data_IF_901068743091
#
_entry.id   IF_901068743091
#
_cell.length_a   1.000
_cell.length_b   1.000
_cell.length_c   1.000
_cell.angle_alpha   90.00
_cell.angle_beta   90.00
_cell.angle_gamma   90.00
#
_symmetry.space_group_name_H-M   'P 1'
#
loop_
_entity.id
_entity.type
_entity.pdbx_description
1 polymer ?
#
# COMPACT_ATOMS: atom_id res chain seq x y z
N UNK A 1 -51.51 12.57 -63.01
CA UNK A 1 -51.73 12.98 -62.51
C UNK A 1 -50.08 12.35 -61.26
N UNK A 2 -49.14 11.78 -61.28
CA UNK A 2 -48.66 10.90 -60.41
C UNK A 2 -48.22 11.73 -58.71
N UNK A 3 -48.78 11.28 -58.17
CA UNK A 3 -48.37 11.26 -56.78
C UNK A 3 -47.16 11.91 -56.42
N UNK A 4 -46.64 12.47 -55.42
CA UNK A 4 -45.69 12.81 -55.30
C UNK A 4 -45.15 11.74 -54.03
N UNK A 5 -43.85 10.81 -54.04
CA UNK A 5 -43.31 10.07 -52.91
C UNK A 5 -42.98 10.75 -51.99
N UNK A 6 -43.65 11.05 -50.89
CA UNK A 6 -43.09 10.99 -49.96
C UNK A 6 -42.40 10.21 -48.77
N UNK A 7 -41.44 11.47 -47.95
CA UNK A 7 -40.54 10.20 -47.13
C UNK A 7 -41.34 9.76 -46.00
N UNK A 8 -41.39 9.04 -45.09
CA UNK A 8 -41.97 8.61 -44.01
C UNK A 8 -41.45 9.17 -42.97
N UNK A 9 -39.96 9.85 -42.82
CA UNK A 9 -39.46 10.58 -41.75
C UNK A 9 -39.32 12.17 -42.46
N UNK A 10 -39.48 12.97 -41.43
CA UNK A 10 -38.79 14.13 -41.30
C UNK A 10 -37.19 14.27 -41.69
N UNK A 11 -36.56 14.94 -42.18
CA UNK A 11 -35.14 14.72 -42.81
C UNK A 11 -34.76 15.28 -41.98
N UNK A 12 -33.28 15.35 -41.63
CA UNK A 12 -31.88 15.61 -40.76
C UNK A 12 -32.35 16.89 -40.28
N UNK A 13 -32.12 17.83 -41.59
CA UNK A 13 -31.74 19.20 -41.70
C UNK A 13 -33.03 20.00 -40.68
N UNK A 14 -34.25 19.58 -41.37
CA UNK A 14 -35.57 20.19 -40.78
C UNK A 14 -35.55 19.66 -39.20
N UNK A 15 -34.91 18.46 -38.99
CA UNK A 15 -35.30 17.53 -37.24
C UNK A 15 -34.12 18.36 -36.25
N UNK A 16 -33.01 18.82 -36.98
CA UNK A 16 -32.07 20.10 -35.99
C UNK A 16 -32.55 21.00 -35.93
N UNK A 17 -33.19 21.55 -36.94
CA UNK A 17 -33.44 23.04 -37.23
C UNK A 17 -34.65 23.54 -36.94
N UNK A 18 -35.64 22.22 -36.01
CA UNK A 18 -36.72 22.44 -35.79
C UNK A 18 -37.94 22.97 -36.74
N UNK A 19 -38.06 22.65 -37.67
CA UNK A 19 -39.12 23.03 -38.76
C UNK A 19 -40.09 22.57 -39.40
N UNK A 20 -40.77 22.83 -40.04
CA UNK A 20 -42.41 22.33 -40.71
C UNK A 20 -41.32 21.12 -41.59
N UNK A 21 -41.41 20.53 -41.99
CA UNK A 21 -40.81 19.63 -43.09
C UNK A 21 -41.54 19.23 -44.27
N UNK A 22 -41.62 19.22 -45.54
CA UNK A 22 -42.85 19.01 -46.32
C UNK A 22 -42.63 17.69 -46.80
N UNK A 23 -41.39 16.43 -46.04
CA UNK A 23 -41.22 15.60 -46.79
C UNK A 23 -41.09 15.29 -48.30
N UNK A 24 -41.52 15.81 -48.80
CA UNK A 24 -40.73 15.81 -50.43
C UNK A 24 -40.02 14.94 -50.84
N UNK A 25 -39.59 13.69 -51.90
CA UNK A 25 -38.53 13.04 -52.23
C UNK A 25 -37.89 13.67 -53.87
N UNK A 26 -36.78 13.59 -53.84
CA UNK A 26 -35.82 13.58 -52.86
C UNK A 26 -35.38 14.85 -51.92
N UNK A 27 -36.01 15.70 -51.84
CA UNK A 27 -35.61 16.90 -50.96
C UNK A 27 -36.79 17.49 -50.60
N UNK A 28 -36.87 18.02 -49.33
CA UNK A 28 -38.22 18.60 -48.65
C UNK A 28 -37.98 20.40 -49.10
N UNK A 29 -39.69 20.62 -49.91
CA UNK A 29 -39.74 22.34 -49.56
C UNK A 29 -39.04 23.29 -49.16
N UNK A 30 -38.78 23.34 -47.71
CA UNK A 30 -37.97 23.71 -46.60
C UNK A 30 -36.35 24.11 -47.05
N UNK A 31 -36.08 23.21 -47.61
CA UNK A 31 -34.11 22.93 -47.58
C UNK A 31 -34.36 22.91 -49.02
N UNK A 32 -34.97 22.92 -49.47
CA UNK A 32 -35.03 23.27 -51.31
C UNK A 32 -34.78 24.79 -51.48
N UNK A 33 -35.46 25.33 -50.78
CA UNK A 33 -35.64 27.32 -50.64
C UNK A 33 -34.63 27.70 -49.92
N UNK A 34 -33.97 26.98 -49.45
CA UNK A 34 -32.92 27.73 -47.87
C UNK A 34 -31.72 26.96 -48.85
N UNK A 35 -31.34 25.90 -49.88
CA UNK A 35 -30.09 25.61 -50.12
C UNK A 35 -29.05 24.17 -49.27
N UNK A 36 -30.12 23.54 -48.53
CA UNK A 36 -29.25 22.89 -47.35
C UNK A 36 -29.65 21.47 -48.36
N UNK A 37 -28.23 20.71 -47.77
CA UNK A 37 -28.50 19.55 -48.93
C UNK A 37 -29.52 18.72 -47.83
N UNK A 38 -30.75 17.84 -47.90
CA UNK A 38 -31.50 17.37 -47.37
C UNK A 38 -31.45 15.87 -47.45
N UNK A 39 -31.10 15.53 -46.67
CA UNK A 39 -30.79 13.98 -46.14
C UNK A 39 -31.83 13.33 -44.91
N UNK A 40 -32.57 12.21 -46.13
CA UNK A 40 -33.54 11.32 -45.17
C UNK A 40 -32.61 10.15 -44.28
N UNK A 41 -33.06 9.59 -43.23
CA UNK A 41 -32.48 8.80 -42.82
C UNK A 41 -33.12 7.34 -43.00
N UNK A 42 -32.39 6.42 -44.15
CA UNK A 42 -32.40 5.27 -44.01
C UNK A 42 -32.39 4.39 -43.47
N UNK A 43 -33.24 3.70 -42.96
CA UNK A 43 -33.10 2.51 -42.10
C UNK A 43 -32.60 1.03 -41.78
N UNK A 44 -31.56 1.38 -42.49
CA UNK A 44 -30.16 0.47 -42.78
C UNK A 44 -28.69 0.39 -42.18
N UNK A 45 -28.85 1.36 -40.66
CA UNK A 45 -27.22 0.89 -39.63
C UNK A 45 -27.91 1.19 -38.50
N UNK A 46 -28.78 0.31 -38.36
CA UNK A 46 -29.05 -0.05 -37.21
C UNK A 46 -28.58 -1.34 -36.75
N UNK A 47 -26.82 -1.50 -36.05
CA UNK A 47 -26.31 -2.64 -35.80
C UNK A 47 -27.52 -3.50 -34.83
N UNK A 48 -27.69 -4.83 -34.78
CA UNK A 48 -28.13 -5.70 -33.81
C UNK A 48 -27.71 -5.32 -32.30
N UNK A 49 -29.33 -4.77 -31.74
CA UNK A 49 -29.07 -4.91 -30.50
C UNK A 49 -28.59 -6.71 -29.97
N UNK A 50 -27.38 -6.78 -29.73
CA UNK A 50 -26.79 -7.63 -28.75
C UNK A 50 -26.96 -7.14 -27.15
N UNK A 51 -27.58 -8.11 -26.74
CA UNK A 51 -27.55 -7.47 -24.68
C UNK A 51 -25.96 -7.39 -24.45
N UNK A 52 -25.73 -6.76 -24.60
CA UNK A 52 -23.71 -6.11 -24.42
C UNK A 52 -23.85 -5.14 -23.51
N UNK A 53 -25.22 -5.23 -22.84
CA UNK A 53 -25.19 -3.91 -21.85
C UNK A 53 -23.79 -3.99 -20.43
N UNK A 54 -23.14 -5.06 -21.04
CA UNK A 54 -22.14 -5.31 -20.40
C UNK A 54 -20.66 -4.49 -21.27
N UNK A 55 -20.67 -4.05 -22.15
CA UNK A 55 -19.40 -3.42 -22.42
C UNK A 55 -19.09 -1.89 -22.47
N UNK A 56 -20.51 -1.02 -21.27
CA UNK A 56 -20.28 0.39 -21.16
C UNK A 56 -19.64 1.22 -19.75
N UNK A 57 -19.94 -0.07 -18.99
CA UNK A 57 -18.96 -0.37 -17.51
C UNK A 57 -18.09 -1.76 -17.25
N UNK A 58 -16.98 -0.99 -17.99
CA UNK A 58 -15.78 -1.94 -17.39
C UNK A 58 -14.92 -1.38 -15.79
N UNK A 59 -15.34 -1.73 -14.86
CA UNK A 59 -14.77 -0.89 -13.65
C UNK A 59 -12.91 -0.39 -13.66
N UNK A 60 -12.46 -1.08 -14.47
CA UNK A 60 -10.94 -0.91 -15.00
C UNK A 60 -10.85 0.16 -15.79
N UNK A 61 -11.83 0.68 -16.68
CA UNK A 61 -11.36 1.75 -17.78
C UNK A 61 -10.66 2.94 -17.00
N UNK A 62 -10.54 3.34 -15.44
CA UNK A 62 -9.51 3.88 -15.09
C UNK A 62 -8.21 3.58 -15.46
N UNK A 63 -7.57 4.27 -17.20
CA UNK A 63 -5.81 3.45 -17.21
C UNK A 63 -5.40 4.35 -15.70
N UNK A 64 -4.93 3.48 -14.89
CA UNK A 64 -4.11 3.32 -13.80
C UNK A 64 -3.32 3.42 -14.52
N UNK A 65 -2.79 4.51 -15.10
CA UNK A 65 -1.14 4.97 -14.93
C UNK A 65 -0.36 3.80 -13.36
N UNK A 66 0.83 3.04 -13.95
CA UNK A 66 1.76 2.57 -12.92
C UNK A 66 2.59 3.90 -11.89
N UNK A 67 1.66 3.85 -10.51
CA UNK A 67 1.80 5.06 -9.72
C UNK A 67 3.47 5.01 -9.52
N UNK A 68 4.37 5.13 -9.90
CA UNK A 68 5.66 4.84 -9.05
C UNK A 68 5.93 6.21 -8.30
N UNK A 69 5.76 5.93 -6.65
CA UNK A 69 5.88 6.44 -6.05
C UNK A 69 7.21 7.03 -5.73
N UNK A 70 8.06 7.82 -6.26
CA UNK A 70 9.47 8.63 -5.58
C UNK A 70 9.59 7.77 -4.18
N UNK A 71 10.13 6.95 -3.38
CA UNK A 71 10.38 6.41 -2.10
C UNK A 71 11.71 7.64 -1.21
N UNK A 72 12.18 8.40 -2.42
CA UNK A 72 13.34 9.11 -1.93
C UNK A 72 13.38 10.24 -0.49
N UNK A 73 12.32 10.84 -0.78
CA UNK A 73 12.18 11.77 0.05
C UNK A 73 11.44 11.27 1.45
N UNK A 74 10.64 10.45 1.32
CA UNK A 74 10.08 9.92 2.38
C UNK A 74 11.55 8.60 3.03
N UNK A 75 12.39 8.01 1.98
CA UNK A 75 13.47 7.26 3.14
C UNK A 75 14.33 8.66 3.58
N UNK A 76 14.64 9.87 3.04
CA UNK A 76 15.21 11.25 3.66
C UNK A 76 14.60 11.05 4.65
N UNK A 77 13.54 11.53 4.96
CA UNK A 77 12.55 12.22 6.27
C UNK A 77 12.70 10.63 7.44
N UNK A 78 12.62 9.54 6.94
CA UNK A 78 12.23 9.01 7.86
C UNK A 78 14.09 8.49 8.80
N UNK A 79 14.91 8.53 7.27
CA UNK A 79 16.63 8.63 8.51
C UNK A 79 16.91 10.22 9.02
N UNK A 80 16.25 10.86 8.92
CA UNK A 80 16.72 12.00 9.88
C UNK A 80 15.69 12.16 10.88
N UNK A 81 14.66 11.71 11.24
CA UNK A 81 13.45 11.33 12.36
C UNK A 81 14.47 10.15 12.96
N UNK A 82 15.22 8.96 12.35
CA UNK A 82 15.75 7.89 12.92
C UNK A 82 17.15 8.87 14.07
N UNK A 83 17.78 9.14 13.41
CA UNK A 83 18.89 10.61 13.70
C UNK A 83 18.39 11.01 15.08
N UNK A 84 17.72 11.72 14.73
CA UNK A 84 16.96 12.92 15.89
C UNK A 84 16.50 12.24 17.32
N UNK A 85 15.57 10.67 16.93
CA UNK A 85 15.25 10.09 17.84
C UNK A 85 16.04 9.67 18.53
N UNK A 86 17.59 9.24 17.97
CA UNK A 86 18.87 8.50 18.79
C UNK A 86 19.40 9.55 19.56
N UNK A 87 19.55 10.58 18.70
CA UNK A 87 19.79 11.35 19.92
C UNK A 87 19.29 12.38 20.94
N UNK A 88 17.90 12.43 20.68
CA UNK A 88 17.16 12.59 21.82
C UNK A 88 16.79 11.80 23.08
N UNK A 89 16.99 10.41 22.76
CA UNK A 89 16.69 9.42 24.00
C UNK A 89 18.20 9.54 24.29
N UNK A 90 19.50 9.53 23.68
CA UNK A 90 20.40 9.90 24.36
C UNK A 90 21.58 8.46 24.20
N UNK A 91 20.87 7.17 23.28
CA UNK A 91 21.30 6.09 22.72
C UNK A 91 21.66 5.95 21.60
N UNK A 92 22.73 5.20 20.94
CA UNK A 92 23.18 4.90 19.02
C UNK A 92 22.72 3.28 19.43
N UNK A 93 22.43 3.78 18.07
CA UNK A 93 21.56 2.48 17.00
C UNK A 93 22.71 1.28 17.42
N UNK A 94 23.70 1.03 17.63
CA UNK A 94 24.76 -0.03 17.65
C UNK A 94 24.60 -0.49 19.09
N UNK A 95 24.11 0.41 20.22
CA UNK A 95 24.12 -0.21 21.78
C UNK A 95 22.64 -1.05 21.86
N UNK A 96 21.14 -0.20 21.00
CA UNK A 96 20.29 -0.32 21.28
C UNK A 96 20.18 -1.74 20.32
N UNK A 97 20.61 -2.01 19.14
CA UNK A 97 20.86 -3.15 18.44
C UNK A 97 21.40 -4.56 18.96
N UNK A 98 22.52 -4.22 20.19
CA UNK A 98 22.82 -4.92 21.26
C UNK A 98 22.30 -5.29 22.43
N UNK A 99 21.04 -4.46 22.60
CA UNK A 99 20.23 -4.86 23.96
C UNK A 99 19.17 -5.30 23.37
N UNK A 100 18.64 -5.12 21.76
CA UNK A 100 17.61 -5.84 21.36
C UNK A 100 17.74 -7.05 21.37
N UNK A 101 19.21 -7.92 20.75
CA UNK A 101 19.25 -9.41 20.84
C UNK A 101 19.80 -9.96 21.64
N UNK A 102 19.77 -9.14 23.12
CA UNK A 102 20.12 -9.34 24.47
C UNK A 102 19.19 -9.83 25.30
N UNK A 103 17.95 -9.21 25.18
CA UNK A 103 17.21 -9.50 25.46
C UNK A 103 15.64 -9.47 24.65
N UNK A 104 15.16 -8.61 23.81
CA UNK A 104 13.90 -9.31 23.13
C UNK A 104 13.92 -10.11 22.31
N UNK A 105 14.91 -10.24 21.56
CA UNK A 105 14.93 -10.88 20.19
C UNK A 105 14.89 -12.60 21.33
N UNK A 106 15.68 -12.94 22.38
CA UNK A 106 15.12 -14.15 23.14
C UNK A 106 14.13 -14.76 23.27
N UNK A 107 13.03 -13.51 23.51
CA UNK A 107 11.63 -14.34 23.52
C UNK A 107 11.09 -14.28 22.01
N UNK A 108 11.82 -13.43 21.77
CA UNK A 108 11.13 -13.22 19.61
C UNK A 108 12.05 -13.16 18.95
N UNK A 109 12.27 -14.50 18.13
CA UNK A 109 13.22 -14.58 17.19
C UNK A 109 12.92 -13.59 15.89
N UNK A 110 12.66 -12.30 15.55
CA UNK A 110 12.33 -12.07 14.62
C UNK A 110 13.43 -11.55 13.19
N UNK A 111 14.73 -11.21 13.57
CA UNK A 111 15.63 -10.44 13.24
C UNK A 111 17.10 -11.43 13.18
N UNK A 112 17.68 -11.74 12.05
CA UNK A 112 18.91 -12.37 12.16
C UNK A 112 20.09 -11.58 12.72
N UNK A 113 21.11 -11.51 13.66
CA UNK A 113 21.94 -10.69 14.52
C UNK A 113 23.07 -10.25 13.22
N UNK A 114 23.23 -10.85 12.04
CA UNK A 114 24.24 -10.23 10.18
C UNK A 114 23.22 -9.23 10.11
N UNK A 115 21.96 -9.28 9.57
CA UNK A 115 21.42 -8.63 8.93
C UNK A 115 20.84 -7.28 9.72
N UNK A 116 20.94 -7.03 11.16
CA UNK A 116 20.57 -6.08 12.01
C UNK A 116 21.94 -5.66 11.88
N UNK A 117 23.12 -5.67 12.18
CA UNK A 117 24.77 -5.42 11.77
C UNK A 117 24.65 -4.43 10.86
N UNK A 118 24.10 -4.96 9.50
CA UNK A 118 24.11 -4.29 8.05
C UNK A 118 22.88 -3.29 8.42
N UNK A 119 21.66 -3.24 8.77
CA UNK A 119 20.77 -2.24 8.98
C UNK A 119 21.48 -0.93 9.77
N UNK A 120 22.23 -1.41 10.86
CA UNK A 120 22.92 -0.45 11.77
C UNK A 120 24.47 0.52 10.60
N UNK A 121 24.99 -0.45 10.37
CA UNK A 121 25.82 0.54 9.17
C UNK A 121 25.38 1.02 8.20
N UNK A 122 24.34 0.79 7.47
CA UNK A 122 23.69 1.33 6.95
C UNK A 122 23.04 3.29 7.34
N UNK A 123 22.61 2.72 8.52
CA UNK A 123 22.41 4.00 9.16
C UNK A 123 23.05 5.12 9.77
N UNK A 124 24.74 4.26 9.68
CA UNK A 124 25.63 5.10 10.02
C UNK A 124 26.22 6.20 8.62
N UNK A 125 25.94 5.29 7.52
CA UNK A 125 26.40 5.87 6.45
C UNK A 125 25.22 6.74 5.80
N UNK A 126 24.19 7.48 6.76
CA UNK A 126 22.99 8.16 6.31
C UNK A 126 22.00 7.62 5.19
N UNK A 127 22.50 6.68 5.15
CA UNK A 127 22.03 5.44 4.07
C UNK A 127 20.39 4.37 4.16
N UNK A 128 19.86 4.87 5.34
CA UNK A 128 18.79 3.49 5.53
C UNK A 128 17.39 4.19 4.50
N UNK A 129 17.27 3.34 3.89
CA UNK A 129 15.77 3.05 3.62
C UNK A 129 14.89 3.45 4.42
N UNK A 130 13.29 4.10 4.03
CA UNK A 130 12.43 4.13 5.27
C UNK A 130 12.26 2.99 6.46
N UNK A 131 11.82 2.00 5.57
CA UNK A 131 11.29 0.86 6.05
C UNK A 131 12.65 0.20 7.38
N UNK A 132 13.95 0.61 7.04
CA UNK A 132 14.70 0.41 7.65
C UNK A 132 14.81 1.09 8.88
N UNK A 133 14.88 2.36 8.79
CA UNK A 133 14.46 3.50 9.57
C UNK A 133 13.51 3.15 10.91
N UNK A 134 11.87 2.68 10.02
CA UNK A 134 11.34 2.45 11.19
C UNK A 134 11.59 1.30 11.85
N UNK A 135 12.08 0.29 11.09
CA UNK A 135 13.12 -0.98 12.23
C UNK A 135 13.18 -0.66 12.87
N UNK A 136 14.22 0.36 12.98
CA UNK A 136 15.65 1.17 13.71
C UNK A 136 14.73 1.32 15.24
N UNK A 137 13.63 2.35 14.26
CA UNK A 137 13.10 3.41 15.55
C UNK A 137 12.12 2.22 16.65
N UNK A 138 11.49 1.39 15.79
CA UNK A 138 10.85 0.33 16.63
C UNK A 138 11.66 -0.39 17.66
N UNK A 139 13.46 -0.67 17.26
CA UNK A 139 14.18 -1.09 18.40
C UNK A 139 14.75 -0.08 19.41
N UNK A 140 14.71 0.78 18.93
CA UNK A 140 15.01 1.92 19.71
C UNK A 140 13.93 2.12 21.06
N UNK A 141 12.27 1.88 20.80
CA UNK A 141 11.27 2.13 21.89
C UNK A 141 10.86 0.53 22.26
N UNK A 142 11.70 -0.42 21.85
CA UNK A 142 11.68 -1.43 22.98
C UNK A 142 12.80 -1.73 23.97
N UNK A 143 13.69 -0.86 23.60
CA UNK A 143 15.35 -0.62 24.21
C UNK A 143 15.35 0.43 24.79
N UNK A 144 14.77 1.36 25.09
CA UNK A 144 14.32 2.43 25.85
C UNK A 144 14.57 2.38 27.19
N UNK A 145 16.03 3.18 27.90
CA UNK A 145 16.17 3.25 29.44
C UNK A 145 15.27 3.53 30.03
N UNK A 146 14.00 3.57 31.16
CA UNK A 146 14.02 4.28 31.93
C UNK A 146 15.18 4.55 32.84
N UNK A 147 15.53 5.89 32.79
CA UNK A 147 16.63 6.44 33.24
C UNK A 147 17.31 7.59 32.75
N UNK A 148 16.65 8.52 33.78
CA UNK A 148 17.41 10.04 33.96
C UNK A 148 16.42 11.20 33.96
N UNK A 149 16.33 11.52 34.94
CA UNK A 149 15.79 13.04 35.55
C UNK A 149 14.64 13.84 34.71
N UNK A 150 14.06 13.17 33.80
CA UNK A 150 12.77 13.54 33.06
C UNK A 150 11.51 13.07 33.85
N UNK A 151 10.79 13.71 34.04
CA UNK A 151 9.25 13.77 34.34
C UNK A 151 8.60 12.21 33.74
N UNK A 152 8.66 11.57 34.85
CA UNK A 152 7.85 10.58 34.81
C UNK A 152 8.11 9.38 33.29
N UNK A 153 9.12 8.50 33.92
CA UNK A 153 9.48 7.53 32.46
C UNK A 153 8.20 7.07 31.78
N UNK A 154 6.92 6.82 32.37
CA UNK A 154 5.95 6.68 31.52
C UNK A 154 5.33 7.31 30.35
N UNK A 155 5.12 8.36 30.66
CA UNK A 155 5.07 9.92 29.52
C UNK A 155 6.22 9.55 28.07
N UNK A 156 7.06 9.40 28.36
CA UNK A 156 8.47 9.23 27.81
C UNK A 156 8.32 8.02 27.15
N UNK A 157 8.00 7.12 27.51
CA UNK A 157 7.86 5.68 26.84
C UNK A 157 6.71 6.16 25.91
N UNK A 158 5.33 6.32 26.13
CA UNK A 158 4.49 6.59 25.56
C UNK A 158 4.04 7.72 24.12
N UNK A 159 5.35 8.24 24.51
CA UNK A 159 5.45 9.56 23.57
C UNK A 159 6.00 9.11 22.31
N UNK A 160 7.31 8.04 22.81
CA UNK A 160 8.20 7.04 21.77
C UNK A 160 7.32 6.35 21.10
N UNK A 161 6.22 6.19 21.41
CA UNK A 161 6.05 4.99 20.91
C UNK A 161 4.57 5.43 19.87
N UNK A 162 3.83 6.25 20.53
CA UNK A 162 3.16 7.15 19.31
C UNK A 162 4.04 7.73 18.02
N UNK A 163 5.42 8.43 18.32
CA UNK A 163 5.62 8.86 17.25
C UNK A 163 6.52 7.86 16.44
N UNK A 164 6.86 6.73 16.94
CA UNK A 164 7.20 5.47 16.38
C UNK A 164 5.94 4.99 15.45
N UNK A 165 5.17 4.94 15.72
CA UNK A 165 3.73 4.59 15.55
C UNK A 165 3.30 5.42 13.76
N UNK A 166 2.87 6.40 14.33
CA UNK A 166 3.15 7.44 13.38
C UNK A 166 4.27 7.30 12.25
N UNK A 167 5.02 7.47 12.53
CA UNK A 167 6.24 7.28 11.32
C UNK A 167 5.63 5.89 10.65
N UNK A 168 5.65 4.56 11.59
CA UNK A 168 5.20 3.11 10.62
C UNK A 168 4.29 3.43 9.66
N UNK A 169 2.81 4.32 10.68
CA UNK A 169 2.01 4.00 9.59
C UNK A 169 2.31 4.82 8.53
N UNK A 170 2.73 6.02 8.30
CA UNK A 170 3.32 6.46 7.13
C UNK A 170 4.16 6.00 6.15
N UNK A 171 5.19 5.06 6.41
CA UNK A 171 5.69 4.09 5.44
C UNK A 171 5.21 2.94 5.01
N UNK A 172 4.23 2.25 6.06
CA UNK A 172 3.23 1.19 5.40
C UNK A 172 1.88 1.89 4.65
N UNK A 173 1.78 3.43 4.43
CA UNK A 173 1.06 3.57 3.26
C UNK A 173 1.62 3.86 2.19
N UNK A 174 3.16 4.26 2.01
CA UNK A 174 3.32 4.39 0.90
C UNK A 174 4.38 3.24 0.53
N UNK A 175 4.95 2.96 1.32
CA UNK A 175 6.08 1.82 0.06
C UNK A 175 5.46 0.42 0.61
N UNK A 176 5.93 -0.43 -0.34
CA UNK A 176 5.58 -2.05 -0.67
C UNK A 176 6.28 -2.53 0.25
N UNK A 177 5.49 -3.61 0.85
CA UNK A 177 5.72 -4.67 1.85
C UNK A 177 6.95 -5.28 1.69
N UNK A 178 7.56 -5.07 2.86
CA UNK A 178 9.11 -5.20 2.95
C UNK A 178 9.58 -6.50 4.36
N UNK A 179 10.19 -6.92 4.50
CA UNK A 179 10.89 -7.96 5.22
C UNK A 179 10.96 -6.44 6.28
N UNK A 180 12.07 -5.52 6.58
CA UNK A 180 11.93 -4.50 7.63
C UNK A 180 10.93 -3.60 8.08
N UNK A 181 10.15 -3.79 7.34
CA UNK A 181 8.52 -3.30 7.62
C UNK A 181 7.66 -4.13 8.32
N UNK A 182 7.73 -5.50 7.78
CA UNK A 182 7.38 -6.57 8.86
C UNK A 182 7.45 -6.42 10.40
N UNK A 183 8.75 -6.58 10.15
CA UNK A 183 9.78 -6.93 11.67
C UNK A 183 9.88 -5.47 12.24
N UNK A 184 9.48 -4.32 12.13
CA UNK A 184 9.10 -3.48 12.41
C UNK A 184 7.66 -3.48 13.16
N UNK A 185 6.74 -3.70 12.38
CA UNK A 185 5.16 -3.98 13.11
C UNK A 185 5.25 -4.77 13.85
N UNK A 186 5.84 -6.07 13.70
CA UNK A 186 5.41 -7.02 14.29
C UNK A 186 6.51 -6.46 16.28
N UNK A 187 7.38 -5.67 16.07
CA UNK A 187 8.19 -4.98 17.54
C UNK A 187 7.33 -4.29 18.43
N UNK A 188 6.59 -3.43 17.16
CA UNK A 188 5.85 -2.12 17.54
C UNK A 188 4.73 -3.27 18.36
N UNK A 189 3.86 -3.94 17.76
CA UNK A 189 2.74 -4.88 18.09
C UNK A 189 3.39 -5.60 19.63
N UNK A 190 4.18 -6.19 19.31
CA UNK A 190 4.41 -6.92 20.66
C UNK A 190 4.77 -5.67 21.57
N UNK A 191 5.20 -4.43 21.26
CA UNK A 191 5.26 -3.38 22.72
C UNK A 191 3.68 -3.20 22.94
N UNK A 192 2.81 -2.79 22.03
CA UNK A 192 1.46 -2.56 22.52
C UNK A 192 0.88 -3.35 23.28
N UNK A 193 1.26 -4.85 23.04
CA UNK A 193 0.90 -6.35 23.89
C UNK A 193 1.09 -5.96 24.96
N UNK A 194 2.25 -5.85 25.55
CA UNK A 194 2.81 -5.47 27.11
C UNK A 194 2.72 -4.44 27.69
N UNK A 195 2.42 -3.50 26.78
CA UNK A 195 1.77 -2.13 27.58
C UNK A 195 0.35 -1.73 28.11
N UNK A 196 -0.30 -3.54 27.20
CA UNK A 196 -1.97 -3.59 27.32
C UNK A 196 -2.95 -2.96 26.20
N UNK A 197 -2.48 -2.65 25.11
CA UNK A 197 -2.95 -2.01 24.09
C UNK A 197 -3.05 -3.75 22.98
N UNK A 198 -4.03 -4.70 23.62
CA UNK A 198 -4.57 -5.85 22.95
C UNK A 198 -5.62 -5.88 21.57
N UNK A 199 -6.12 -4.92 21.58
CA UNK A 199 -6.73 -5.12 20.37
C UNK A 199 -6.01 -4.29 19.13
N UNK A 200 -5.10 -3.24 19.64
CA UNK A 200 -3.91 -2.51 18.41
C UNK A 200 -3.07 -2.87 18.13
N UNK A 201 -2.60 -4.07 18.87
CA UNK A 201 -1.83 -5.44 18.88
C UNK A 201 -2.10 -6.41 18.13
N UNK A 202 -3.06 -7.00 18.14
CA UNK A 202 -4.00 -8.02 17.21
C UNK A 202 -4.45 -7.41 15.81
N UNK A 203 -4.95 -5.94 16.11
CA UNK A 203 -4.87 -5.92 14.76
C UNK A 203 -3.80 -5.21 13.60
N UNK A 204 -2.47 -4.81 14.58
CA UNK A 204 -1.26 -4.82 13.99
C UNK A 204 -0.10 -5.84 13.10
N UNK A 205 -1.09 -7.11 14.30
CA UNK A 205 -0.32 -8.18 13.77
C UNK A 205 -0.95 -9.01 12.18
N UNK A 206 -2.40 -8.99 12.64
CA UNK A 206 -2.95 -9.42 11.13
C UNK A 206 -2.56 -8.84 10.09
N UNK A 207 -2.79 -7.30 10.30
CA UNK A 207 -1.83 -6.52 9.19
C UNK A 207 -0.29 -7.17 8.64
N UNK A 208 0.51 -7.39 10.11
CA UNK A 208 1.77 -7.51 9.56
C UNK A 208 2.07 -9.24 8.53
N UNK A 209 0.90 -10.27 9.35
CA UNK A 209 0.60 -11.17 8.06
C UNK A 209 0.58 -11.47 7.03
N UNK A 210 -0.13 -10.47 6.62
CA UNK A 210 -0.64 -10.62 5.22
C UNK A 210 0.67 -9.72 4.79
N UNK A 211 1.13 -8.81 5.29
CA UNK A 211 2.49 -8.42 4.50
C UNK A 211 3.51 -9.24 4.45
N UNK A 212 3.75 -9.92 5.13
CA UNK A 212 4.60 -11.51 5.14
C UNK A 212 3.59 -12.13 3.97
N UNK A 213 3.20 -12.43 3.85
CA UNK A 213 1.90 -13.48 3.03
C UNK A 213 2.79 -12.36 1.41
N UNK A 214 2.38 -11.06 1.62
CA UNK A 214 2.58 -10.45 0.37
C UNK A 214 4.50 -10.57 -0.26
N UNK A 215 5.42 -10.53 0.51
CA UNK A 215 6.60 -10.81 0.48
C UNK A 215 6.98 -11.76 0.46
N UNK A 216 6.35 -13.19 0.81
CA UNK A 216 6.55 -14.48 0.25
C UNK A 216 7.43 -15.24 1.41
N UNK A 217 7.02 -14.60 3.05
CA UNK A 217 7.87 -14.97 3.99
C UNK A 217 7.55 -16.85 4.51
N UNK A 218 5.80 -15.92 4.64
CA UNK A 218 5.05 -18.01 4.62
C UNK A 218 5.79 -19.10 3.69
N UNK A 219 6.33 -18.81 2.43
CA UNK A 219 6.69 -19.48 1.50
C UNK A 219 8.47 -20.02 1.51
N UNK A 220 8.84 -19.46 2.43
CA UNK A 220 9.89 -19.57 3.45
C UNK A 220 10.55 -21.01 3.47
N UNK A 221 9.53 -21.80 3.99
CA UNK A 221 9.75 -23.46 4.39
C UNK A 221 10.49 -24.23 3.08
N UNK A 222 9.92 -23.96 2.14
CA UNK A 222 10.35 -24.70 0.46
C UNK A 222 11.63 -24.44 0.29
N UNK A 223 12.46 -23.28 0.87
CA UNK A 223 13.91 -23.05 0.70
C UNK A 223 14.45 -23.64 1.66
N UNK A 224 14.42 -23.84 2.73
CA UNK A 224 14.90 -24.42 3.94
C UNK A 224 15.79 -25.56 3.63
N UNK A 225 15.43 -26.10 2.32
CA UNK A 225 16.35 -27.64 2.13
C UNK A 225 17.32 -27.15 1.19
N UNK A 226 17.38 -25.41 0.66
CA UNK A 226 18.30 -25.29 -0.14
C UNK A 226 19.68 -25.47 -0.37
N UNK A 227 20.61 -26.02 -1.46
CA UNK A 227 22.03 -26.35 -1.43
C UNK A 227 22.69 -25.31 -0.87
N UNK A 228 22.27 -23.78 -1.47
CA UNK A 228 23.25 -22.83 -0.98
C UNK A 228 22.89 -22.57 0.60
N UNK A 229 24.19 -22.22 0.91
CA UNK A 229 23.75 -22.17 2.30
C UNK A 229 23.03 -21.02 2.71
N UNK A 230 23.76 -20.11 2.02
CA UNK A 230 22.91 -18.13 1.76
C UNK A 230 22.03 -18.35 2.13
N UNK A 231 21.35 -18.90 1.03
CA UNK A 231 20.11 -19.12 0.67
C UNK A 231 18.97 -19.72 2.13
N UNK A 232 19.91 -20.92 2.65
CA UNK A 232 19.38 -21.49 3.23
C UNK A 232 19.00 -20.76 5.08
N UNK A 233 20.29 -20.24 5.28
CA UNK A 233 20.23 -19.07 6.18
C UNK A 233 19.26 -17.98 6.27
N UNK A 234 19.13 -17.23 4.77
CA UNK A 234 17.70 -16.31 4.57
C UNK A 234 16.07 -16.66 4.68
N UNK A 235 16.21 -17.90 4.21
CA UNK A 235 15.11 -19.12 4.25
C UNK A 235 14.95 -19.07 5.98
N UNK A 236 16.12 -19.65 6.71
CA UNK A 236 15.75 -19.79 8.15
C UNK A 236 15.42 -18.74 8.95
N UNK A 237 15.82 -17.47 8.55
CA UNK A 237 15.34 -16.30 9.21
C UNK A 237 13.87 -15.92 8.96
N UNK A 238 13.57 -16.37 7.81
CA UNK A 238 12.41 -15.56 7.23
C UNK A 238 10.93 -16.38 7.78
N UNK A 239 12.00 -17.91 7.85
CA UNK A 239 10.64 -19.12 8.40
C UNK A 239 10.93 -19.11 10.17
N UNK A 240 11.85 -18.24 10.97
CA UNK A 240 11.71 -18.57 11.99
C UNK A 240 10.62 -16.51 12.73
N UNK A 241 10.76 -15.62 11.49
CA UNK A 241 10.14 -15.01 11.57
C UNK A 241 8.57 -15.17 11.02
N UNK A 242 8.38 -15.82 10.35
CA UNK A 242 6.91 -16.61 10.27
C UNK A 242 6.45 -17.20 11.64
N UNK A 243 7.12 -18.15 12.08
CA UNK A 243 6.79 -19.17 13.38
C UNK A 243 6.82 -17.75 14.58
N UNK A 244 7.53 -16.58 14.51
CA UNK A 244 7.24 -15.64 15.63
C UNK A 244 5.65 -14.90 15.34
N UNK A 245 5.23 -14.64 14.04
CA UNK A 245 4.10 -14.08 13.81
C UNK A 245 2.82 -15.21 14.12
N UNK A 246 3.01 -16.50 13.66
CA UNK A 246 2.12 -17.44 14.21
C UNK A 246 2.00 -17.82 15.94
N UNK A 247 2.74 -17.80 16.38
CA UNK A 247 2.57 -17.77 17.84
C UNK A 247 2.11 -16.30 18.28
N UNK A 248 2.33 -15.26 18.23
CA UNK A 248 1.86 -14.03 18.78
C UNK A 248 0.29 -13.81 18.78
N UNK A 249 -0.37 -14.07 17.36
CA UNK A 249 -1.05 -14.27 16.36
C UNK A 249 -1.85 -15.10 17.76
N UNK A 250 -1.88 -16.39 17.96
CA UNK A 250 -2.36 -17.67 18.77
C UNK A 250 -2.17 -17.32 20.23
N UNK A 251 -1.46 -16.80 20.86
CA UNK A 251 -0.96 -16.49 21.89
C UNK A 251 -1.76 -15.14 22.51
N UNK A 252 -1.75 -13.91 21.73
CA UNK A 252 -2.76 -12.79 21.91
C UNK A 252 -4.23 -12.97 21.74
N UNK A 253 -4.51 -14.35 21.66
CA UNK A 253 -6.16 -14.26 21.81
C UNK A 253 -6.53 -14.94 23.10
N UNK A 254 -5.49 -15.69 23.75
CA UNK A 254 -5.89 -16.10 25.06
C UNK A 254 -5.65 -16.03 26.13
N UNK A 255 -5.45 -14.69 26.24
CA UNK A 255 -5.19 -14.48 27.73
C UNK A 255 -6.26 -12.80 27.52
#
# INVERSE_FOLDING_TARGET
MTSPQRAPRVCLICKAKKKACGKELPTCSYCFKRGFDCVYDTESDTPPISDDLAEVFKPWSLTLFPMTVSTTTLDRTMAHHLHYMYRVVGQSPLQAGKRFLDNFQRWLPIISPRRLHEYIELSERGLPGADVSVLLLSICLVTLRSGGDLDDPFLHHSAVHVTVKTLYAQVQAIMHASSALVQAGLIISAYEYASGQIDSAYIAIAACIRMAQVVGIDAAYEKLGAVQEETRLHATSEWNLWWSMIVLERYGISL
#
